data_IF_945187538120
#
_entry.id   IF_945187538120
#
_cell.length_a   1.000
_cell.length_b   1.000
_cell.length_c   1.000
_cell.angle_alpha   90.00
_cell.angle_beta   90.00
_cell.angle_gamma   90.00
#
_symmetry.space_group_name_H-M   'P 1'
#
loop_
_entity.id
_entity.type
_entity.pdbx_description
1 polymer ?
#
# COMPACT_ATOMS: atom_id res chain seq x y z
N UNK A 1 -8.44 -25.79 64.19
CA UNK A 1 -7.91 -26.42 62.83
C UNK A 1 -9.36 -26.01 62.08
N UNK A 2 -9.39 -24.21 61.46
CA UNK A 2 -10.04 -23.98 60.12
C UNK A 2 -9.33 -24.15 58.97
N UNK A 3 -10.16 -24.64 57.52
CA UNK A 3 -9.17 -24.59 57.04
C UNK A 3 -8.54 -23.42 56.14
N UNK A 4 -7.57 -23.40 55.57
CA UNK A 4 -6.70 -22.97 54.53
C UNK A 4 -7.60 -22.87 53.38
N UNK A 5 -8.55 -21.73 52.95
CA UNK A 5 -8.60 -21.43 51.43
C UNK A 5 -7.92 -19.83 51.16
N UNK A 6 -6.56 -20.13 51.08
CA UNK A 6 -5.71 -18.99 50.61
C UNK A 6 -6.47 -18.61 49.01
N UNK A 7 -6.73 -17.27 49.01
CA UNK A 7 -7.53 -16.30 48.10
C UNK A 7 -6.47 -16.39 46.04
N UNK A 8 -7.30 -17.12 45.32
CA UNK A 8 -7.21 -16.31 44.15
C UNK A 8 -8.07 -14.80 44.17
N UNK A 9 -7.73 -13.78 44.54
CA UNK A 9 -7.12 -12.61 43.94
C UNK A 9 -7.06 -12.93 42.17
N UNK A 10 -8.53 -12.81 41.49
CA UNK A 10 -8.01 -12.58 40.44
C UNK A 10 -7.80 -11.34 39.71
N UNK A 11 -6.35 -10.88 39.94
CA UNK A 11 -6.01 -9.78 39.02
C UNK A 11 -5.84 -10.75 37.69
N UNK A 12 -6.34 -9.45 36.67
CA UNK A 12 -5.99 -8.02 35.97
C UNK A 12 -6.93 -7.74 35.18
N UNK A 13 -7.00 -6.38 34.95
CA UNK A 13 -7.55 -5.91 33.94
C UNK A 13 -7.29 -6.21 32.66
N UNK A 14 -7.95 -6.82 32.31
CA UNK A 14 -8.00 -7.06 30.68
C UNK A 14 -8.04 -5.87 29.61
N UNK A 15 -6.89 -5.17 29.62
CA UNK A 15 -7.04 -3.81 28.71
C UNK A 15 -7.43 -4.66 27.32
N UNK A 16 -8.53 -3.80 26.33
CA UNK A 16 -9.20 -3.92 25.09
C UNK A 16 -7.98 -4.63 24.24
N UNK A 17 -8.41 -5.45 23.16
CA UNK A 17 -6.96 -5.62 22.53
C UNK A 17 -7.03 -3.88 21.56
N UNK A 18 -5.79 -3.71 21.22
CA UNK A 18 -5.56 -2.55 20.58
C UNK A 18 -5.55 -2.77 18.78
N UNK A 19 -6.18 -1.53 18.16
CA UNK A 19 -6.31 -1.83 16.63
C UNK A 19 -5.88 -0.61 16.23
N UNK A 20 -5.83 -0.47 14.32
CA UNK A 20 -5.26 0.36 13.74
C UNK A 20 -6.14 0.58 12.31
N UNK A 21 -6.67 1.27 12.26
CA UNK A 21 -7.59 0.90 10.61
C UNK A 21 -6.86 1.72 9.60
N UNK A 22 -6.53 0.85 9.22
CA UNK A 22 -5.54 1.33 7.41
C UNK A 22 -6.29 1.83 6.65
N UNK A 23 -7.76 1.68 6.30
CA UNK A 23 -8.32 2.36 5.45
C UNK A 23 -9.45 2.64 5.92
N UNK A 24 -9.98 4.00 5.92
CA UNK A 24 -11.87 4.13 5.57
C UNK A 24 -11.75 5.81 5.69
N UNK A 25 -13.43 5.73 5.08
CA UNK A 25 -13.89 7.31 4.16
C UNK A 25 -14.07 7.72 5.35
N UNK A 26 -14.00 8.88 6.29
CA UNK A 26 -14.50 9.50 6.92
C UNK A 26 -15.44 10.69 6.44
N UNK A 27 -15.50 11.22 5.47
CA UNK A 27 -16.34 11.88 4.40
C UNK A 27 -17.82 10.96 4.12
N UNK A 28 -17.40 9.62 3.28
CA UNK A 28 -18.43 8.98 2.84
C UNK A 28 -19.25 8.66 3.96
N UNK A 29 -18.75 8.34 5.45
CA UNK A 29 -19.49 7.49 6.77
C UNK A 29 -20.14 8.75 7.18
N UNK A 30 -19.55 9.73 7.48
CA UNK A 30 -20.48 10.73 7.63
C UNK A 30 -21.58 10.91 6.58
N UNK A 31 -22.08 10.78 5.43
CA UNK A 31 -22.95 11.44 4.57
C UNK A 31 -23.77 10.27 4.86
N UNK A 32 -23.21 8.81 5.19
CA UNK A 32 -23.96 7.65 5.26
C UNK A 32 -25.05 8.17 6.49
N UNK A 33 -24.26 8.14 7.74
CA UNK A 33 -24.67 8.61 8.80
C UNK A 33 -26.00 9.62 9.34
N UNK A 34 -25.32 10.79 8.73
CA UNK A 34 -26.29 12.27 9.35
C UNK A 34 -26.36 12.91 7.70
N UNK A 35 -26.01 12.16 6.64
CA UNK A 35 -26.72 12.76 5.50
C UNK A 35 -25.38 13.98 4.94
N UNK A 36 -24.67 14.47 5.93
CA UNK A 36 -23.80 15.36 5.39
C UNK A 36 -22.24 14.84 5.30
N UNK A 37 -21.50 15.50 3.89
CA UNK A 37 -20.21 14.83 3.95
C UNK A 37 -19.09 15.57 4.85
N UNK A 38 -19.08 16.72 5.62
CA UNK A 38 -18.42 16.98 6.64
C UNK A 38 -19.42 18.00 7.91
N UNK A 39 -18.49 18.43 8.53
CA UNK A 39 -19.10 19.14 9.91
C UNK A 39 -18.69 17.55 11.50
N UNK A 40 -18.25 16.52 10.64
CA UNK A 40 -18.34 15.42 11.37
C UNK A 40 -16.82 15.12 11.96
N UNK A 41 -16.42 14.99 13.53
CA UNK A 41 -15.11 14.20 13.74
C UNK A 41 -15.00 12.90 13.25
N UNK A 42 -13.78 12.21 13.48
CA UNK A 42 -13.17 10.68 13.58
C UNK A 42 -13.73 10.38 15.46
N UNK A 43 -14.01 10.91 16.27
CA UNK A 43 -14.82 11.16 17.55
C UNK A 43 -15.81 11.53 17.46
N UNK A 44 -16.70 12.17 16.89
CA UNK A 44 -18.17 11.59 16.75
C UNK A 44 -19.07 10.40 16.11
N UNK A 45 -17.89 9.97 15.10
CA UNK A 45 -18.15 8.99 14.51
C UNK A 45 -17.64 7.56 15.70
N UNK A 46 -16.60 7.75 16.80
CA UNK A 46 -16.72 6.23 17.15
C UNK A 46 -17.59 6.97 18.45
N UNK A 47 -18.15 7.79 18.79
CA UNK A 47 -19.25 8.32 20.14
C UNK A 47 -20.49 7.01 19.60
N UNK A 48 -20.95 7.70 17.98
CA UNK A 48 -21.88 6.72 17.81
C UNK A 48 -22.05 5.51 17.22
N UNK A 49 -20.74 4.97 17.25
CA UNK A 49 -20.75 3.83 17.07
C UNK A 49 -20.66 3.15 18.60
N UNK A 50 -20.61 3.73 19.73
CA UNK A 50 -20.83 3.53 21.03
C UNK A 50 -22.20 3.39 21.75
N UNK A 51 -23.05 4.56 20.36
CA UNK A 51 -24.19 4.59 21.40
C UNK A 51 -25.41 3.35 20.98
N UNK A 52 -26.26 3.39 21.84
CA UNK A 52 -27.45 2.16 21.83
C UNK A 52 -28.03 2.41 20.37
N UNK A 53 -28.24 3.64 20.01
CA UNK A 53 -28.62 3.46 18.51
C UNK A 53 -27.87 2.98 17.33
N UNK A 54 -26.62 2.15 17.61
CA UNK A 54 -26.12 1.19 16.94
C UNK A 54 -26.53 -0.27 17.47
N UNK A 55 -27.54 -0.96 16.36
CA UNK A 55 -27.86 -2.21 16.81
C UNK A 55 -27.41 -3.13 17.22
N UNK A 56 -26.00 -3.29 16.44
CA UNK A 56 -24.86 -4.35 15.98
C UNK A 56 -23.49 -3.61 16.75
N UNK A 57 -22.75 -4.65 17.91
CA UNK A 57 -21.80 -4.00 18.20
C UNK A 57 -20.47 -5.23 17.84
N UNK A 58 -19.41 -4.59 17.95
CA UNK A 58 -18.55 -6.01 18.08
C UNK A 58 -18.62 -7.53 18.99
N UNK A 59 -18.00 -8.57 18.34
CA UNK A 59 -18.20 -9.64 18.62
C UNK A 59 -16.93 -9.70 19.52
N UNK A 60 -15.67 -8.88 19.33
CA UNK A 60 -14.83 -8.90 20.05
C UNK A 60 -14.32 -7.24 19.82
N UNK A 61 -14.83 -6.65 21.01
CA UNK A 61 -14.67 -5.25 21.92
C UNK A 61 -12.99 -4.94 21.58
N UNK A 62 -12.79 -3.78 20.63
CA UNK A 62 -11.35 -3.27 20.50
C UNK A 62 -10.91 -1.69 20.58
N UNK A 63 -10.28 -1.55 20.95
CA UNK A 63 -10.04 -0.18 21.35
C UNK A 63 -9.16 0.50 19.96
N UNK A 64 -9.67 1.64 19.03
CA UNK A 64 -9.06 2.12 18.29
C UNK A 64 -8.26 3.13 18.74
N UNK A 65 -6.73 2.70 18.11
CA UNK A 65 -5.71 4.22 18.46
C UNK A 65 -5.42 4.91 17.32
N UNK A 66 -5.86 4.92 16.32
CA UNK A 66 -5.92 5.57 15.22
C UNK A 66 -6.34 5.10 13.59
N UNK A 67 -5.89 5.67 12.49
CA UNK A 67 -6.03 5.17 11.16
C UNK A 67 -5.88 6.04 9.98
N UNK A 68 -5.95 5.89 9.24
CA UNK A 68 -6.01 6.54 7.68
C UNK A 68 -7.28 6.78 7.09
N UNK A 69 -7.51 7.80 6.85
CA UNK A 69 -9.02 9.19 6.47
C UNK A 69 -8.26 9.08 4.94
N UNK A 70 -9.39 8.37 4.41
CA UNK A 70 -8.57 8.11 2.89
C UNK A 70 -9.52 9.45 1.93
N UNK A 71 -9.03 9.87 1.83
CA UNK A 71 -9.55 11.12 0.05
C UNK A 71 -9.21 11.00 -0.97
N UNK A 72 -10.37 10.15 -1.59
CA UNK A 72 -9.70 10.25 -3.04
C UNK A 72 -10.71 10.83 -3.66
N UNK A 73 -11.45 11.37 -3.80
CA UNK A 73 -12.38 12.42 -4.95
C UNK A 73 -11.63 14.01 -4.96
N UNK A 74 -11.62 14.07 -6.24
CA UNK A 74 -10.80 15.64 -6.63
C UNK A 74 -11.78 16.69 -5.76
N UNK A 75 -12.75 16.40 -5.83
CA UNK A 75 -13.87 17.25 -5.50
C UNK A 75 -13.75 17.46 -3.69
N UNK A 76 -13.54 16.28 -3.16
CA UNK A 76 -13.63 16.56 -1.23
C UNK A 76 -12.03 17.03 -1.48
N UNK A 77 -11.02 17.79 -1.65
CA UNK A 77 -9.65 17.25 -1.59
C UNK A 77 -9.63 19.20 -0.68
N UNK A 78 -11.05 20.10 -1.05
CA UNK A 78 -10.87 21.25 -0.38
C UNK A 78 -11.35 20.89 1.28
N UNK A 79 -12.47 20.37 1.43
CA UNK A 79 -12.81 19.25 2.66
C UNK A 79 -11.89 18.56 3.53
N UNK A 80 -10.68 18.78 2.89
CA UNK A 80 -9.58 18.01 3.76
C UNK A 80 -9.26 18.48 5.26
N UNK A 81 -9.64 17.80 6.34
CA UNK A 81 -9.42 18.25 7.66
C UNK A 81 -8.19 18.23 8.34
N UNK A 82 -7.26 19.11 8.37
CA UNK A 82 -6.38 18.72 9.24
C UNK A 82 -6.30 19.26 10.58
N UNK A 83 -7.16 19.66 11.20
CA UNK A 83 -7.49 19.89 12.37
C UNK A 83 -8.21 18.76 13.31
N UNK A 84 -7.61 17.37 12.35
CA UNK A 84 -7.42 15.89 13.15
C UNK A 84 -6.70 16.56 14.09
N UNK A 85 -7.48 16.19 15.62
CA UNK A 85 -6.56 15.70 17.00
C UNK A 85 -6.96 14.76 17.22
N UNK A 86 -5.73 13.96 17.25
CA UNK A 86 -4.89 12.50 17.85
C UNK A 86 -4.48 11.93 16.59
N UNK A 87 -4.62 10.84 16.90
CA UNK A 87 -3.60 9.86 16.03
C UNK A 87 -3.98 9.17 14.68
N UNK A 88 -5.16 10.52 14.17
CA UNK A 88 -5.38 10.27 12.77
C UNK A 88 -4.14 10.49 11.65
N UNK A 89 -4.52 9.68 10.85
CA UNK A 89 -4.00 10.51 9.32
C UNK A 89 -4.50 9.88 8.52
N UNK A 90 -3.83 10.56 6.95
CA UNK A 90 -4.75 11.17 5.62
C UNK A 90 -3.60 10.66 4.94
N UNK A 91 -4.21 9.87 3.64
CA UNK A 91 -4.41 9.47 2.32
C UNK A 91 -4.78 10.23 1.48
N UNK A 92 -4.38 10.82 0.55
CA UNK A 92 -4.90 11.70 -0.46
C UNK A 92 -4.90 10.84 -2.13
N UNK A 93 -5.40 11.30 -2.92
CA UNK A 93 -5.38 10.68 -4.18
C UNK A 93 -6.60 10.45 -5.24
N UNK A 94 -6.45 10.07 -5.86
CA UNK A 94 -7.58 10.40 -7.41
C UNK A 94 -8.17 8.27 -7.25
N UNK A 95 -9.26 8.25 -6.81
CA UNK A 95 -9.56 6.89 -6.93
C UNK A 95 -9.92 6.23 -8.67
N UNK A 96 -9.93 5.21 -9.24
CA UNK A 96 -10.01 5.01 -10.49
C UNK A 96 -11.36 5.42 -11.05
N UNK A 97 -12.44 5.51 -10.24
CA UNK A 97 -13.92 5.52 -10.89
C UNK A 97 -14.01 7.14 -10.94
N UNK A 98 -12.73 8.18 -10.28
CA UNK A 98 -13.00 9.24 -10.49
C UNK A 98 -12.36 9.92 -11.41
N UNK A 99 -11.75 9.35 -12.31
CA UNK A 99 -10.75 9.87 -13.76
C UNK A 99 -11.25 10.82 -14.80
N UNK A 100 -12.84 10.80 -14.78
CA UNK A 100 -13.27 11.84 -15.47
C UNK A 100 -13.03 13.24 -14.23
N UNK A 101 -12.94 13.61 -13.28
CA UNK A 101 -12.53 14.91 -12.56
C UNK A 101 -11.31 15.23 -12.30
N UNK A 102 -10.52 14.32 -12.55
CA UNK A 102 -9.11 14.79 -12.43
C UNK A 102 -9.09 15.93 -13.85
N UNK A 103 -8.67 16.67 -12.94
CA UNK A 103 -7.71 18.31 -14.10
C UNK A 103 -6.07 18.28 -13.31
N UNK A 104 -6.04 19.31 -14.39
CA UNK A 104 -4.27 19.85 -13.92
C UNK A 104 -4.41 20.62 -12.59
N UNK A 105 -5.38 21.14 -12.38
CA UNK A 105 -6.01 21.94 -11.11
C UNK A 105 -5.85 21.46 -9.83
N UNK A 106 -6.68 19.98 -10.00
CA UNK A 106 -6.91 19.22 -9.57
C UNK A 106 -5.73 18.27 -8.79
N UNK A 107 -4.44 18.26 -10.01
CA UNK A 107 -3.07 17.56 -9.96
C UNK A 107 -2.47 18.29 -9.06
N UNK A 108 -2.17 19.64 -9.13
CA UNK A 108 -1.52 20.39 -8.26
C UNK A 108 -2.25 21.08 -6.77
N UNK A 109 -3.09 20.80 -6.74
CA UNK A 109 -3.80 20.46 -5.29
C UNK A 109 -3.44 19.44 -4.24
N UNK A 110 -3.28 18.03 -5.00
CA UNK A 110 -3.03 16.84 -4.69
C UNK A 110 -1.74 17.38 -4.40
N UNK A 111 -0.87 17.85 -5.27
CA UNK A 111 0.62 17.65 -4.80
C UNK A 111 1.18 18.69 -3.59
N UNK A 112 0.25 19.52 -3.53
CA UNK A 112 0.21 20.23 -2.19
C UNK A 112 0.17 19.59 -1.09
N UNK A 113 -1.01 18.88 -1.16
CA UNK A 113 -1.52 18.33 0.20
C UNK A 113 -0.54 16.79 0.47
N UNK A 114 0.15 16.82 -0.14
CA UNK A 114 1.11 15.71 0.22
C UNK A 114 1.93 16.21 0.64
N UNK A 115 2.33 17.22 0.90
CA UNK A 115 3.16 18.07 1.32
C UNK A 115 2.93 18.00 2.81
N UNK A 116 1.71 17.98 3.03
CA UNK A 116 1.45 17.96 4.58
C UNK A 116 1.35 17.24 5.54
N UNK A 117 2.31 17.32 6.71
CA UNK A 117 2.19 16.63 7.84
C UNK A 117 1.49 15.36 8.06
N UNK A 118 0.11 16.26 8.24
CA UNK A 118 -0.87 14.52 8.26
C UNK A 118 -1.26 13.50 6.89
N UNK A 119 -0.68 14.01 5.78
CA UNK A 119 -1.24 13.48 5.02
C UNK A 119 0.05 12.05 4.67
N UNK A 120 0.02 11.03 4.73
CA UNK A 120 1.34 10.34 5.03
C UNK A 120 1.21 8.71 4.12
N UNK A 121 0.31 9.22 2.98
CA UNK A 121 -0.02 7.97 1.94
C UNK A 121 -0.28 8.73 0.84
N UNK A 122 -0.35 8.32 -0.59
CA UNK A 122 -0.77 8.51 -1.85
C UNK A 122 -1.80 7.64 -2.43
N UNK A 123 -3.23 8.19 -2.12
CA UNK A 123 -3.92 7.15 -2.42
C UNK A 123 -5.44 7.48 -1.98
N UNK A 124 -6.24 6.75 -2.10
CA UNK A 124 -6.55 5.46 -3.05
C UNK A 124 -6.64 6.14 -4.61
N UNK A 125 -5.84 4.77 -5.39
CA UNK A 125 -5.75 5.00 -6.52
C UNK A 125 -5.42 3.84 -6.99
N UNK A 126 -5.29 3.31 -8.35
CA UNK A 126 -5.65 1.99 -8.79
C UNK A 126 -6.47 1.88 -9.95
N UNK A 127 -7.17 0.90 -10.28
CA UNK A 127 -7.73 -0.02 -11.60
C UNK A 127 -8.76 -0.57 -11.05
N UNK A 128 -10.23 -0.11 -11.33
CA UNK A 128 -11.51 -0.36 -11.18
C UNK A 128 -12.13 -0.91 -12.65
N UNK A 129 -11.82 -1.84 -12.79
CA UNK A 129 -12.18 -2.61 -14.06
C UNK A 129 -14.07 -3.07 -14.25
N UNK A 130 -14.50 -2.42 -13.01
CA UNK A 130 -16.29 -3.02 -12.58
C UNK A 130 -16.89 -2.01 -13.73
N UNK A 131 -16.46 -0.94 -14.24
CA UNK A 131 -16.46 0.03 -14.96
C UNK A 131 -16.95 -0.80 -16.21
N UNK A 132 -17.43 0.15 -17.92
CA UNK A 132 -17.89 0.14 -19.10
C UNK A 132 -15.87 0.00 -19.72
N UNK A 133 -15.78 -0.82 -20.37
CA UNK A 133 -14.00 -0.71 -20.95
C UNK A 133 -13.74 -0.30 -21.66
N UNK A 134 -14.98 1.15 -22.17
CA UNK A 134 -14.23 2.20 -22.42
C UNK A 134 -13.16 3.18 -21.63
N UNK A 135 -13.59 3.32 -20.35
CA UNK A 135 -13.02 4.07 -19.29
C UNK A 135 -11.90 3.05 -19.07
N UNK A 136 -11.71 2.30 -18.83
CA UNK A 136 -9.98 1.91 -18.37
C UNK A 136 -8.93 2.57 -18.39
N UNK A 137 -8.53 2.91 -20.10
CA UNK A 137 -7.72 3.43 -20.53
C UNK A 137 -7.55 5.27 -20.00
N UNK A 138 -8.58 5.55 -19.67
CA UNK A 138 -8.38 6.90 -19.10
C UNK A 138 -8.18 6.62 -17.05
N UNK A 139 -8.45 5.76 -16.40
CA UNK A 139 -7.93 5.14 -15.18
C UNK A 139 -6.39 5.13 -15.54
N UNK A 140 -5.92 4.13 -16.32
CA UNK A 140 -4.44 4.19 -16.43
C UNK A 140 -3.93 5.49 -16.85
N UNK A 141 -4.21 6.14 -17.61
CA UNK A 141 -3.70 7.43 -17.81
C UNK A 141 -3.34 8.33 -16.59
N UNK A 142 -4.63 8.48 -15.67
CA UNK A 142 -4.82 8.90 -14.55
C UNK A 142 -3.65 8.26 -13.53
N UNK A 143 -3.52 6.81 -13.15
CA UNK A 143 -2.94 6.67 -12.70
C UNK A 143 -1.07 6.70 -12.70
N UNK A 144 -1.08 6.18 -14.41
CA UNK A 144 0.26 6.40 -14.21
C UNK A 144 1.10 8.15 -13.86
N UNK A 145 -0.11 8.95 -14.54
CA UNK A 145 -0.10 10.37 -13.64
C UNK A 145 0.49 10.55 -12.06
N UNK A 146 -0.42 9.75 -11.33
CA UNK A 146 -0.19 9.70 -9.85
C UNK A 146 0.82 8.88 -9.40
N UNK A 147 1.61 7.64 -10.60
CA UNK A 147 2.69 6.95 -9.88
C UNK A 147 3.89 8.27 -10.19
N UNK A 148 4.03 9.06 -11.24
CA UNK A 148 5.06 10.00 -11.06
C UNK A 148 5.24 10.45 -10.16
N UNK A 149 3.66 11.06 -8.99
CA UNK A 149 4.35 11.58 -7.48
C UNK A 149 4.56 10.31 -6.63
N UNK A 150 4.72 9.70 -6.97
CA UNK A 150 4.98 8.42 -5.67
C UNK A 150 6.47 8.86 -5.58
N UNK A 151 6.81 8.74 -4.03
CA UNK A 151 8.24 8.60 -3.12
C UNK A 151 7.91 7.21 -2.79
N UNK A 152 9.45 6.32 -2.82
CA UNK A 152 9.42 5.09 -2.02
C UNK A 152 8.99 5.08 -0.75
N UNK A 153 9.01 6.01 -0.56
CA UNK A 153 8.94 6.79 0.92
C UNK A 153 7.67 6.74 1.67
N UNK A 154 6.97 7.31 0.55
CA UNK A 154 5.28 7.54 0.87
C UNK A 154 4.52 6.50 0.10
N UNK A 155 3.81 5.52 1.20
CA UNK A 155 2.99 4.69 0.68
C UNK A 155 2.26 4.70 -0.51
N UNK A 156 1.44 3.93 -1.33
CA UNK A 156 0.64 3.74 -2.24
C UNK A 156 -0.37 2.93 -2.00
N UNK A 157 -1.57 3.72 -1.78
CA UNK A 157 -2.77 3.02 -1.20
C UNK A 157 -3.53 2.64 -2.53
N UNK A 158 -3.41 1.30 -2.84
CA UNK A 158 -4.29 0.91 -4.24
C UNK A 158 -5.32 0.04 -4.02
N UNK A 159 -6.20 0.30 -4.87
CA UNK A 159 -7.59 0.00 -5.26
C UNK A 159 -7.53 -0.87 -6.56
N UNK A 160 -7.64 -2.01 -6.47
CA UNK A 160 -7.72 -3.15 -7.52
C UNK A 160 -9.10 -3.98 -7.44
N UNK A 161 -9.67 -3.65 -8.71
CA UNK A 161 -11.19 -4.21 -9.18
C UNK A 161 -11.03 -5.21 -10.44
N UNK A 162 -11.25 -6.30 -10.54
CA UNK A 162 -11.64 -6.93 -11.89
C UNK A 162 -13.27 -6.14 -12.62
N UNK A 163 -12.88 -6.56 -13.30
CA UNK A 163 -14.44 -6.80 -13.81
C UNK A 163 -15.77 -7.47 -13.32
N UNK A 164 -16.82 -7.55 -13.80
CA UNK A 164 -17.70 -8.39 -13.20
C UNK A 164 -17.62 -9.84 -13.64
N UNK A 165 -17.82 -10.82 -12.71
CA UNK A 165 -17.49 -12.29 -13.17
C UNK A 165 -15.65 -12.31 -13.12
N UNK A 166 -15.04 -11.44 -12.38
CA UNK A 166 -13.64 -11.70 -12.10
C UNK A 166 -13.76 -11.66 -10.80
N UNK A 167 -14.05 -12.69 -9.86
CA UNK A 167 -13.45 -12.40 -8.07
C UNK A 167 -12.11 -12.03 -7.37
N UNK A 168 -11.33 -12.48 -8.77
CA UNK A 168 -10.10 -12.55 -7.91
C UNK A 168 -9.33 -10.88 -8.39
N UNK A 169 -9.61 -10.46 -9.61
CA UNK A 169 -9.17 -9.28 -10.19
C UNK A 169 -7.66 -9.69 -10.53
N UNK A 170 -7.22 -10.81 -11.28
CA UNK A 170 -6.12 -11.24 -11.55
C UNK A 170 -5.67 -10.60 -12.56
N UNK A 171 -6.12 -10.12 -13.82
CA UNK A 171 -6.24 -9.29 -14.87
C UNK A 171 -5.73 -8.09 -14.21
N UNK A 172 -6.63 -7.37 -14.00
CA UNK A 172 -6.24 -5.49 -12.87
C UNK A 172 -5.30 -5.97 -12.36
N UNK A 173 -5.02 -6.91 -11.25
CA UNK A 173 -3.56 -6.82 -10.46
C UNK A 173 -2.37 -6.65 -11.06
N UNK A 174 -2.51 -7.59 -12.21
CA UNK A 174 -1.28 -8.00 -13.40
C UNK A 174 -1.07 -6.35 -13.98
N UNK A 175 -1.82 -6.53 -14.52
CA UNK A 175 -1.83 -4.83 -15.14
C UNK A 175 -1.14 -3.49 -14.26
N UNK A 176 -2.14 -3.34 -12.85
CA UNK A 176 -1.13 -2.53 -11.73
C UNK A 176 0.01 -2.79 -11.59
N UNK A 177 0.25 -4.18 -11.51
CA UNK A 177 1.85 -4.20 -11.49
C UNK A 177 2.67 -3.90 -12.26
N UNK A 178 2.30 -4.09 -13.55
CA UNK A 178 3.30 -4.11 -14.56
C UNK A 178 3.56 -2.27 -14.84
N UNK A 179 2.58 -1.20 -14.53
CA UNK A 179 2.65 0.08 -14.31
C UNK A 179 3.60 -0.07 -13.38
N UNK A 180 3.71 0.06 -12.58
CA UNK A 180 4.13 0.50 -11.02
C UNK A 180 5.84 -0.22 -11.68
N UNK A 181 5.90 -1.07 -12.13
CA UNK A 181 7.30 -1.44 -12.48
C UNK A 181 7.74 -0.61 -13.14
N UNK A 182 7.37 0.42 -14.23
CA UNK A 182 7.75 0.83 -14.94
C UNK A 182 8.39 2.28 -14.05
N UNK A 183 7.05 3.11 -13.10
CA UNK A 183 7.20 3.87 -12.11
C UNK A 183 7.33 4.26 -10.87
N UNK A 184 8.08 3.09 -10.21
CA UNK A 184 7.91 2.81 -8.66
C UNK A 184 9.76 2.07 -8.60
N UNK A 185 10.31 2.09 -7.87
CA UNK A 185 11.19 1.20 -7.12
C UNK A 185 11.05 -0.01 -6.11
N UNK A 186 11.38 -1.34 -6.63
CA UNK A 186 10.79 -2.12 -5.99
C UNK A 186 10.83 -2.01 -4.42
N UNK A 187 11.65 -1.04 -3.68
CA UNK A 187 11.06 -0.73 -2.34
C UNK A 187 10.14 0.14 -2.21
N UNK A 188 9.35 0.39 -2.79
CA UNK A 188 8.23 1.12 -2.81
C UNK A 188 7.09 0.45 -2.02
N UNK A 189 7.14 1.53 -1.02
CA UNK A 189 5.56 1.07 0.02
C UNK A 189 4.37 0.86 -0.51
N UNK A 190 3.65 -0.02 -0.24
CA UNK A 190 2.36 -0.40 -0.78
C UNK A 190 1.28 -0.84 0.16
N UNK A 191 0.22 -0.04 0.10
CA UNK A 191 -0.71 -0.97 0.80
C UNK A 191 -1.86 -1.09 -0.05
N UNK A 192 -1.83 -2.80 -0.86
CA UNK A 192 -3.29 -3.55 -1.97
C UNK A 192 -4.43 -3.28 -0.42
N UNK A 193 -5.02 -2.19 -0.50
CA UNK A 193 -6.46 -2.48 0.08
C UNK A 193 -7.23 -3.57 -0.57
N UNK A 194 -8.08 -3.81 0.56
CA UNK A 194 -9.56 -4.94 0.34
C UNK A 194 -8.69 -5.89 -0.68
N UNK A 195 -7.64 -6.54 -0.21
CA UNK A 195 -7.26 -7.93 -0.70
C UNK A 195 -7.79 -8.83 -0.72
N UNK A 196 -7.62 -9.49 -2.03
CA UNK A 196 -8.97 -10.61 -1.86
C UNK A 196 -8.62 -11.98 -3.27
N UNK A 197 -7.16 -11.18 -3.55
CA UNK A 197 -6.39 -12.21 -4.35
C UNK A 197 -6.00 -13.53 -3.89
N UNK A 198 -5.35 -14.44 -5.07
CA UNK A 198 -5.02 -15.94 -4.78
C UNK A 198 -3.37 -15.86 -4.56
N UNK A 199 -2.89 -17.05 -3.94
CA UNK A 199 -2.01 -17.46 -3.35
C UNK A 199 -0.50 -16.45 -4.24
N UNK A 200 -0.78 -17.31 -5.51
CA UNK A 200 -0.44 -16.52 -7.07
C UNK A 200 0.24 -15.36 -6.81
N UNK A 201 -0.85 -14.45 -6.65
CA UNK A 201 -0.56 -12.48 -6.39
C UNK A 201 -0.02 -12.18 -5.17
N UNK A 202 -0.28 -12.82 -4.11
CA UNK A 202 0.73 -12.39 -3.37
C UNK A 202 1.89 -12.94 -2.78
N UNK A 203 2.38 -13.73 -4.05
CA UNK A 203 3.39 -14.44 -3.93
C UNK A 203 4.31 -13.27 -4.98
N UNK A 204 3.81 -12.74 -6.33
CA UNK A 204 4.25 -11.73 -7.29
C UNK A 204 4.17 -10.74 -6.74
N UNK A 205 3.84 -10.21 -5.98
CA UNK A 205 3.52 -8.86 -5.52
C UNK A 205 4.96 -8.73 -4.26
N UNK A 206 5.03 -10.00 -3.70
CA UNK A 206 5.88 -10.04 -2.49
C UNK A 206 7.51 -10.01 -3.01
N UNK A 207 7.83 -10.61 -4.20
CA UNK A 207 8.51 -10.99 -4.95
C UNK A 207 9.26 -9.57 -5.51
N UNK A 208 8.88 -8.47 -6.19
CA UNK A 208 8.78 -7.61 -6.59
C UNK A 208 8.71 -6.01 -5.77
N UNK A 209 7.46 -6.24 -5.11
CA UNK A 209 7.85 -4.93 -4.22
C UNK A 209 7.07 -5.71 -2.89
N UNK A 210 8.67 -6.01 -1.72
CA UNK A 210 8.71 -6.88 -0.73
C UNK A 210 8.44 -5.95 0.50
N UNK A 211 7.57 -4.76 0.31
CA UNK A 211 7.30 -3.82 1.05
C UNK A 211 6.09 -3.74 0.92
N UNK A 212 4.67 -4.46 0.03
CA UNK A 212 3.58 -4.93 0.12
C UNK A 212 2.75 -5.18 1.45
N UNK A 213 2.18 -4.86 1.85
CA UNK A 213 1.21 -4.75 3.00
C UNK A 213 -0.42 -5.03 2.52
N UNK A 214 -0.76 -6.10 2.63
CA UNK A 214 -2.21 -6.24 2.35
C UNK A 214 -3.48 -6.07 3.30
N UNK A 215 -4.40 -5.48 2.76
CA UNK A 215 -5.42 -4.91 4.01
C UNK A 215 -6.72 -6.03 3.86
N UNK A 216 -7.04 -6.13 4.82
CA UNK A 216 -7.96 -7.09 5.14
C UNK A 216 -9.05 -6.49 5.98
N UNK A 217 -10.42 -6.89 5.34
CA UNK A 217 -11.77 -6.02 5.63
C UNK A 217 -12.72 -7.08 6.23
N UNK A 218 -13.61 -7.04 6.73
CA UNK A 218 -14.94 -7.88 7.02
C UNK A 218 -14.94 -8.89 5.71
N UNK A 219 -14.53 -8.68 4.86
CA UNK A 219 -15.14 -9.38 3.45
C UNK A 219 -14.24 -10.96 3.63
N UNK A 220 -13.43 -10.97 4.52
CA UNK A 220 -13.09 -12.18 5.08
C UNK A 220 -13.66 -13.28 5.32
N UNK A 221 -14.95 -13.05 5.68
CA UNK A 221 -16.16 -13.64 6.05
C UNK A 221 -16.71 -14.68 4.76
N UNK A 222 -16.56 -14.16 3.53
CA UNK A 222 -17.05 -14.79 2.03
C UNK A 222 -16.06 -15.17 1.16
N UNK A 223 -15.14 -15.47 1.92
CA UNK A 223 -13.67 -15.64 1.03
C UNK A 223 -13.72 -17.37 0.74
N UNK A 224 -14.03 -17.70 -0.68
CA UNK A 224 -13.66 -19.10 -0.98
C UNK A 224 -12.09 -19.65 -0.66
N UNK A 225 -11.89 -20.98 -0.50
CA UNK A 225 -10.73 -21.41 -0.53
C UNK A 225 -9.52 -21.17 -0.89
N UNK A 226 -9.83 -20.56 -2.71
CA UNK A 226 -8.62 -19.99 -2.96
C UNK A 226 -8.60 -18.36 -2.59
N UNK A 227 -9.03 -18.11 -1.96
CA UNK A 227 -8.66 -16.23 -1.36
C UNK A 227 -8.33 -16.44 -0.36
N UNK A 228 -9.12 -17.81 0.90
CA UNK A 228 -8.47 -18.38 2.15
C UNK A 228 -6.63 -18.77 1.59
N UNK A 229 -6.29 -19.55 0.63
CA UNK A 229 -4.97 -20.00 0.36
C UNK A 229 -4.17 -18.48 0.17
N UNK A 230 -5.11 -17.58 -0.44
CA UNK A 230 -4.11 -16.07 -0.76
C UNK A 230 -3.95 -15.90 0.77
N UNK A 231 -4.39 -15.23 1.39
CA UNK A 231 -4.76 -15.11 2.94
C UNK A 231 -3.32 -15.83 4.21
N UNK A 232 -3.74 -17.34 3.94
CA UNK A 232 -2.55 -17.55 4.13
C UNK A 232 -1.17 -17.99 3.93
N UNK A 233 -0.86 -17.59 2.96
CA UNK A 233 0.65 -16.91 2.03
C UNK A 233 1.12 -15.91 2.39
N UNK A 234 0.74 -14.61 2.99
CA UNK A 234 0.73 -13.41 3.24
C UNK A 234 1.47 -13.86 4.42
N UNK A 235 2.56 -12.88 4.42
CA UNK A 235 3.26 -13.20 5.62
C UNK A 235 2.82 -12.20 6.41
N UNK A 236 2.56 -12.68 8.04
CA UNK A 236 2.13 -12.09 9.13
C UNK A 236 2.46 -11.14 9.34
N UNK A 237 3.76 -10.57 8.67
CA UNK A 237 4.17 -8.93 9.24
C UNK A 237 4.02 -8.05 7.99
N UNK A 238 2.94 -8.70 6.73
CA UNK A 238 2.28 -7.98 6.04
C UNK A 238 0.89 -7.77 6.02
N UNK A 239 0.34 -8.35 7.02
CA UNK A 239 -1.29 -8.15 7.05
C UNK A 239 -1.60 -6.80 7.65
N UNK A 240 -2.49 -5.79 7.36
CA UNK A 240 -3.11 -4.81 8.04
C UNK A 240 -4.67 -5.05 8.17
N UNK A 241 -5.02 -4.29 8.75
CA UNK A 241 -6.63 -4.62 9.17
C UNK A 241 -7.26 -3.25 9.05
N UNK A 242 -8.44 -3.01 8.11
CA UNK A 242 -8.81 -1.86 7.87
C UNK A 242 -10.22 -2.47 7.93
N UNK A 243 -11.36 -1.26 7.67
CA UNK A 243 -12.72 -1.10 7.66
C UNK A 243 -13.32 -1.17 6.22
N UNK A 244 -12.63 -0.21 5.98
CA UNK A 244 -13.38 0.38 4.31
C UNK A 244 -14.87 0.89 4.43
N UNK A 245 -14.66 1.63 5.90
CA UNK A 245 -16.42 2.37 6.67
C UNK A 245 -16.49 3.68 4.99
N UNK A 246 -17.56 3.54 4.74
CA UNK A 246 -19.12 2.88 5.20
C UNK A 246 -19.33 1.43 4.65
N UNK A 247 -18.27 1.19 3.77
CA UNK A 247 -18.42 0.03 3.11
C UNK A 247 -18.21 -1.22 4.33
N UNK A 248 -18.88 -2.29 3.59
CA UNK A 248 -19.02 -4.11 4.42
C UNK A 248 -19.33 -3.68 5.72
N UNK A 249 -20.90 -3.06 6.15
CA UNK A 249 -21.28 -2.56 6.85
C UNK A 249 -21.28 -4.03 7.69
N UNK A 250 -22.13 -3.76 9.09
CA UNK A 250 -22.47 -4.76 9.74
C UNK A 250 -24.09 -4.66 9.95
N UNK A 251 -24.73 -6.11 10.17
CA UNK A 251 -26.18 -6.07 10.24
C UNK A 251 -26.40 -6.63 9.71
N UNK A 252 -28.42 -7.22 9.62
CA UNK A 252 -29.28 -7.83 8.97
C UNK A 252 -29.18 -7.10 7.34
N UNK A 253 -29.78 -7.72 6.49
CA UNK A 253 -30.41 -7.17 5.02
C UNK A 253 -30.89 -6.10 5.05
N UNK A 254 -32.15 -5.48 5.76
CA UNK A 254 -32.94 -4.58 6.14
C UNK A 254 -32.44 -2.98 7.10
N UNK A 255 -30.70 -3.83 7.79
CA UNK A 255 -30.35 -2.70 8.73
C UNK A 255 -28.77 -2.86 8.55
N UNK A 256 -28.21 -1.91 7.77
CA UNK A 256 -26.64 -2.20 7.64
C UNK A 256 -26.11 -1.00 7.90
N UNK A 257 -25.27 -1.07 9.14
CA UNK A 257 -24.74 0.47 9.59
C UNK A 257 -23.39 0.26 9.38
N UNK A 258 -22.47 1.18 9.26
CA UNK A 258 -21.14 1.76 9.00
C UNK A 258 -20.72 0.95 10.36
N UNK A 259 -19.55 -0.62 10.16
CA UNK A 259 -19.07 -0.76 11.16
C UNK A 259 -17.46 -0.57 11.09
N UNK A 260 -17.24 -0.10 12.01
CA UNK A 260 -15.61 0.23 12.20
C UNK A 260 -15.04 -0.80 13.00
N UNK A 261 -15.19 -2.10 13.04
CA UNK A 261 -15.41 -3.47 13.20
C UNK A 261 -14.40 -4.36 12.59
N UNK A 262 -13.44 -4.30 12.73
CA UNK A 262 -12.61 -5.83 12.68
C UNK A 262 -13.10 -7.32 13.45
N UNK A 263 -14.68 -7.52 13.15
CA UNK A 263 -15.32 -8.64 13.41
C UNK A 263 -14.33 -9.83 12.15
N UNK A 264 -13.47 -10.47 13.04
CA UNK A 264 -13.27 -11.83 12.33
C UNK A 264 -14.13 -13.16 12.57
N UNK A 265 -14.86 -13.59 11.78
CA UNK A 265 -15.19 -14.72 12.55
C UNK A 265 -15.16 -15.76 11.73
N UNK A 266 -14.76 -17.10 12.32
CA UNK A 266 -14.48 -18.32 11.39
C UNK A 266 -15.72 -19.00 10.34
N UNK A 267 -15.83 -19.23 9.25
CA UNK A 267 -16.61 -19.99 9.30
C UNK A 267 -16.00 -21.22 9.77
N UNK A 268 -17.16 -22.57 9.97
CA UNK A 268 -17.37 -23.41 10.99
C UNK A 268 -16.27 -24.80 10.13
N UNK A 269 -15.30 -24.83 9.20
CA UNK A 269 -14.39 -24.88 8.17
C UNK A 269 -13.56 -24.87 8.66
N UNK A 270 -13.28 -23.39 9.33
CA UNK A 270 -11.80 -23.26 9.14
C UNK A 270 -10.52 -22.91 9.87
N UNK A 271 -9.32 -23.12 9.56
CA UNK A 271 -8.36 -23.00 10.42
C UNK A 271 -7.66 -21.65 10.00
N UNK A 272 -8.15 -20.57 10.37
CA UNK A 272 -7.96 -19.18 9.70
C UNK A 272 -7.52 -18.57 11.22
N UNK A 273 -6.52 -17.74 11.00
CA UNK A 273 -6.05 -17.38 12.29
C UNK A 273 -7.21 -16.40 13.35
N UNK A 274 -6.67 -16.83 14.30
CA UNK A 274 -7.78 -16.27 15.31
C UNK A 274 -7.94 -14.33 15.44
N UNK A 275 -8.77 -13.78 16.03
CA UNK A 275 -8.55 -12.33 16.15
C UNK A 275 -7.08 -12.30 17.18
N UNK A 276 -7.35 -13.09 17.88
CA UNK A 276 -5.87 -13.01 19.46
C UNK A 276 -4.26 -12.99 18.68
N UNK A 277 -4.82 -14.28 17.32
CA UNK A 277 -2.93 -13.87 16.22
C UNK A 277 -3.34 -12.66 15.49
N UNK A 278 -4.65 -12.39 14.46
CA UNK A 278 -4.38 -11.33 14.02
C UNK A 278 -3.97 -9.75 14.28
N UNK A 279 -4.82 -9.26 15.51
CA UNK A 279 -4.48 -7.79 16.50
C UNK A 279 -3.36 -7.75 16.46
N UNK A 280 -2.26 -8.46 16.95
CA UNK A 280 -0.82 -7.70 17.55
C UNK A 280 -0.18 -7.70 16.24
N UNK A 281 -0.21 -8.41 14.77
CA UNK A 281 0.50 -8.77 14.50
C UNK A 281 0.05 -6.98 13.07
N UNK A 282 -0.98 -6.99 12.84
CA UNK A 282 -1.60 -5.43 12.12
C UNK A 282 -0.96 -3.93 13.39
N UNK A 283 -0.68 -4.77 14.71
CA UNK A 283 -0.52 -3.22 15.64
C UNK A 283 0.81 -3.05 15.46
N UNK A 284 1.79 -4.52 15.00
CA UNK A 284 3.30 -3.93 14.87
C UNK A 284 3.47 -3.53 13.85
N UNK A 285 2.65 -3.82 12.09
CA UNK A 285 3.23 -3.39 10.94
C UNK A 285 2.57 -2.48 10.27
N UNK A 286 1.11 -1.70 11.07
CA UNK A 286 0.65 -0.23 10.26
C UNK A 286 1.61 0.85 10.43
N UNK A 287 3.04 0.79 11.38
CA UNK A 287 4.10 1.28 11.17
C UNK A 287 4.64 1.08 9.95
N UNK A 288 5.24 0.26 9.73
CA UNK A 288 5.91 -0.23 8.79
C UNK A 288 5.75 0.23 7.38
N UNK A 289 4.01 0.02 7.56
CA UNK A 289 3.36 0.59 6.17
C UNK A 289 3.36 1.52 5.88
N UNK A 290 3.04 2.64 7.24
CA UNK A 290 2.66 3.93 7.16
C UNK A 290 3.69 4.96 7.55
N UNK A 291 4.63 4.39 7.87
CA UNK A 291 5.45 4.74 8.77
C UNK A 291 6.06 6.80 7.77
N UNK A 292 5.67 7.69 8.22
CA UNK A 292 6.23 8.95 7.63
C UNK A 292 7.89 9.28 7.56
N UNK A 293 8.17 8.72 6.62
CA UNK A 293 9.73 9.18 6.01
C UNK A 293 10.34 10.52 6.31
N UNK A 294 9.53 11.53 6.38
CA UNK A 294 9.86 13.01 6.75
C UNK A 294 10.34 12.89 8.76
N UNK A 295 9.89 12.32 9.54
CA UNK A 295 10.27 11.75 10.30
C UNK A 295 11.66 12.00 10.13
N UNK A 296 12.85 12.34 10.98
CA UNK A 296 13.97 12.27 10.81
C UNK A 296 14.81 10.76 11.03
N UNK A 297 14.34 10.47 12.24
CA UNK A 297 14.46 8.74 12.62
C UNK A 297 14.38 7.52 11.42
N UNK A 298 13.47 7.98 10.64
CA UNK A 298 13.30 7.03 9.55
C UNK A 298 14.16 7.52 8.12
N UNK A 299 14.26 8.70 8.28
CA UNK A 299 15.06 8.66 6.83
C UNK A 299 16.41 8.07 7.16
N UNK A 300 17.18 8.33 8.12
CA UNK A 300 18.27 7.09 7.94
C UNK A 300 18.22 5.82 8.17
N UNK A 301 16.78 5.81 8.31
CA UNK A 301 16.34 4.15 8.52
C UNK A 301 16.70 3.53 6.75
N UNK A 302 15.87 4.52 5.89
CA UNK A 302 15.92 4.42 4.72
C UNK A 302 17.16 4.96 4.05
N UNK A 303 18.04 5.72 4.36
CA UNK A 303 19.37 5.58 3.72
C UNK A 303 20.38 4.53 4.11
N UNK A 304 19.82 3.68 4.95
CA UNK A 304 20.93 2.99 5.58
C UNK A 304 20.24 1.59 5.02
N UNK A 305 18.89 1.38 4.42
CA UNK A 305 18.25 0.06 3.98
C UNK A 305 18.50 0.29 2.75
N UNK A 306 18.63 1.82 2.01
CA UNK A 306 18.96 1.75 0.35
C UNK A 306 20.59 1.14 -0.24
N UNK A 307 21.58 2.12 0.99
CA UNK A 307 22.81 1.80 1.34
C UNK A 307 23.23 0.14 1.01
N UNK A 308 22.22 -0.85 2.10
CA UNK A 308 22.43 -2.33 2.36
C UNK A 308 21.67 -2.73 0.93
N UNK A 309 20.43 -2.85 0.11
CA UNK A 309 20.35 -2.74 -0.69
C UNK A 309 20.71 -2.64 -1.85
N UNK A 310 21.76 -1.49 -1.84
CA UNK A 310 22.60 -1.59 -3.56
C UNK A 310 23.80 -2.28 -2.87
N UNK A 311 24.19 -2.27 -1.57
CA UNK A 311 25.64 -3.10 -1.09
C UNK A 311 24.79 -4.67 -1.51
N UNK A 312 23.93 -4.90 -0.95
CA UNK A 312 23.59 -6.50 -1.26
C UNK A 312 23.30 -6.87 -2.87
N UNK A 313 22.80 -5.38 -3.67
CA UNK A 313 23.25 -5.77 -5.30
C UNK A 313 24.38 -6.30 -5.74
N UNK A 314 25.06 -5.33 -5.13
CA UNK A 314 27.07 -5.04 -5.07
C UNK A 314 27.75 -6.68 -5.02
N UNK A 315 27.02 -6.90 -3.48
CA UNK A 315 27.72 -8.50 -3.54
C UNK A 315 27.16 -9.61 -4.17
N UNK A 316 25.92 -9.48 -4.39
CA UNK A 316 24.97 -10.07 -5.33
C UNK A 316 25.85 -10.76 -7.16
N UNK A 317 26.14 -9.59 -7.20
CA UNK A 317 27.15 -9.54 -8.52
C UNK A 317 28.79 -9.91 -8.59
N UNK A 318 29.19 -11.22 -8.29
CA UNK A 318 30.54 -11.81 -8.23
C UNK A 318 31.02 -11.30 -9.50
N UNK A 319 32.50 -10.15 -8.94
CA UNK A 319 33.66 -9.91 -9.77
C UNK A 319 34.04 -11.62 -9.87
N UNK A 320 34.58 -12.11 -11.16
CA UNK A 320 36.18 -12.73 -11.42
C UNK A 320 36.88 -12.09 -11.19
N UNK A 321 37.91 -12.48 -10.29
CA UNK A 321 39.23 -11.88 -10.08
C UNK A 321 40.13 -11.65 -11.04
N UNK A 322 40.61 -10.30 -10.85
CA UNK A 322 41.71 -10.17 -10.21
C UNK A 322 42.44 -9.02 -9.46
N UNK A 323 43.44 -9.00 -8.70
CA UNK A 323 44.29 -7.76 -7.97
C UNK A 323 44.61 -6.66 -9.07
N UNK A 324 44.72 -5.66 -8.50
CA UNK A 324 45.94 -4.75 -7.44
C UNK A 324 45.86 -3.31 -7.22
N UNK A 325 46.12 -3.40 -6.00
CA UNK A 325 46.90 -1.72 -5.56
C UNK A 325 45.38 -0.83 -5.51
N UNK A 326 45.02 -0.53 -3.74
CA UNK A 326 44.77 0.64 -3.23
C UNK A 326 46.14 1.89 -3.54
N UNK A 327 45.56 3.32 -3.53
CA UNK A 327 46.08 4.41 -3.97
C UNK A 327 45.51 5.70 -4.07
N UNK A 328 44.16 5.97 -3.47
CA UNK A 328 44.68 7.24 -2.56
C UNK A 328 43.45 8.50 -3.24
N UNK A 329 43.05 9.12 -2.21
CA UNK A 329 42.57 10.16 -2.41
C UNK A 329 41.38 11.07 -3.48
N UNK A 330 40.58 11.61 -3.08
CA UNK A 330 39.43 12.77 -2.95
C UNK A 330 40.39 13.73 -3.51
N UNK A 331 40.45 13.89 -4.91
CA UNK A 331 40.49 15.02 -5.21
C UNK A 331 40.01 14.93 -6.89
N UNK A 332 38.90 15.07 -7.30
CA UNK A 332 38.68 15.86 -9.07
C UNK A 332 37.28 15.94 -9.12
N UNK A 333 36.21 16.83 -8.33
CA UNK A 333 35.18 18.08 -8.40
C UNK A 333 35.64 18.70 -9.87
N UNK A 334 36.26 18.93 -10.99
CA UNK A 334 36.67 19.62 -11.34
C UNK A 334 37.66 19.23 -12.71
N UNK A 335 37.13 18.32 -13.61
CA UNK A 335 37.72 17.95 -15.49
C UNK A 335 36.59 17.79 -15.76
N UNK A 336 35.67 17.92 -15.69
CA UNK A 336 34.11 18.09 -17.14
C UNK A 336 33.61 18.87 -17.83
N UNK A 337 34.78 20.13 -17.56
CA UNK A 337 35.47 21.52 -18.04
C UNK A 337 36.12 22.21 -19.49
N UNK A 338 36.99 21.13 -19.53
CA UNK A 338 38.52 21.89 -20.29
C UNK A 338 39.19 21.31 -21.33
N UNK A 339 38.30 19.74 -22.45
CA UNK A 339 38.45 19.76 -23.63
C UNK A 339 37.84 19.77 -24.70
N UNK A 340 37.17 20.55 -25.30
CA UNK A 340 36.88 20.89 -26.71
C UNK A 340 38.43 21.22 -26.72
N UNK A 341 39.75 20.85 -27.57
CA UNK A 341 40.06 21.29 -28.31
C UNK A 341 41.11 20.79 -28.70
N UNK A 342 41.56 20.17 -30.27
CA UNK A 342 42.19 19.66 -30.92
C UNK A 342 42.51 18.03 -30.92
N UNK A 343 43.13 17.89 -32.19
CA UNK A 343 43.13 18.33 -33.57
C UNK A 343 43.63 16.61 -34.16
N UNK A 344 42.30 17.17 -35.25
CA UNK A 344 43.01 16.08 -36.51
C UNK A 344 44.58 15.94 -36.85
N UNK A 345 45.13 14.47 -36.33
CA UNK A 345 45.97 14.17 -37.19
C UNK A 345 45.94 13.04 -36.39
N UNK A 346 46.16 11.86 -36.89
CA UNK A 346 46.57 11.71 -38.33
C UNK A 346 46.15 10.82 -39.15
N UNK A 347 45.18 10.59 -40.36
CA UNK A 347 45.61 9.24 -41.05
C UNK A 347 47.31 8.46 -41.50
N UNK A 348 47.19 7.37 -40.95
CA UNK A 348 47.60 6.69 -42.20
C UNK A 348 47.85 5.29 -41.82
N UNK A 349 48.38 4.36 -42.96
CA UNK A 349 48.65 2.88 -42.45
C UNK A 349 48.02 2.00 -41.72
N UNK A 350 47.79 0.51 -42.14
CA UNK A 350 47.87 -0.12 -43.61
C UNK A 350 46.34 -1.46 -43.52
N UNK A 351 46.00 -1.75 -44.30
CA UNK A 351 45.54 -2.76 -45.16
C UNK A 351 46.29 -3.66 -45.72
N UNK A 352 46.75 -4.99 -44.90
CA UNK A 352 46.30 -5.95 -45.97
C UNK A 352 45.77 -7.32 -45.14
N UNK A 353 44.60 -8.13 -45.67
CA UNK A 353 44.19 -8.88 -46.87
C UNK A 353 43.39 -9.67 -46.74
N UNK A 354 41.88 -9.96 -47.29
CA UNK A 354 41.31 -11.09 -47.95
C UNK A 354 41.01 -12.53 -47.21
N UNK A 355 39.93 -12.97 -46.86
CA UNK A 355 38.84 -13.52 -47.36
C UNK A 355 39.02 -15.12 -46.86
N UNK A 356 37.58 -16.18 -46.57
CA UNK A 356 36.35 -15.70 -46.78
C UNK A 356 35.52 -16.43 -45.61
N UNK A 357 34.05 -15.48 -45.70
CA UNK A 357 32.83 -16.50 -45.00
C UNK A 357 32.55 -17.61 -45.84
N UNK A 358 32.17 -18.87 -45.64
CA UNK A 358 31.15 -19.93 -45.81
C UNK A 358 30.09 -19.21 -45.40
N UNK A 359 28.96 -19.40 -46.31
CA UNK A 359 27.84 -19.36 -46.78
C UNK A 359 26.39 -20.45 -46.63
N UNK A 360 25.56 -19.96 -46.54
CA UNK A 360 23.73 -20.85 -47.06
C UNK A 360 23.74 -21.75 -45.60
N UNK A 361 22.32 -21.89 -45.47
CA UNK A 361 21.08 -21.29 -45.84
C UNK A 361 19.52 -22.36 -44.78
N UNK A 362 19.16 -21.60 -44.57
CA UNK A 362 17.80 -22.42 -43.83
C UNK A 362 16.58 -23.29 -44.52
N UNK A 363 16.11 -24.04 -43.62
CA UNK A 363 15.11 -24.14 -44.04
C UNK A 363 14.19 -25.16 -42.17
N UNK A 364 13.00 -23.95 -42.17
CA UNK A 364 11.90 -24.81 -42.50
C UNK A 364 11.48 -26.10 -41.02
N UNK A 365 10.42 -25.34 -40.39
CA UNK A 365 9.20 -26.11 -40.41
C UNK A 365 8.98 -24.59 -38.92
#
# INVERSE_FOLDING_TARGET
MPDGSSGMEVAEHSELPVVFDSHFHLDRTCKKIWGVEGGHTVEDLLKHSESDSVPYKPAIPVKVIGGIIVYSEPNTYPDVSFTLNGPWKVAVGVHPKQHSTFSEEKMMLLEQLLHHPKVVALGECGLDRSVPPSEWTQQEDVFIKLLKLAKPCIPIVLHLRGPAGDKYGSDVIARCMMLMEVHCRNAQRIHLHCFQGKTDVVKAWLKKFPNTCFGLTASVRTFDSHQIAGLKAIPRTNIVLETDAPYFPFGTAKKLEPSFTLIYKPSSQSSLLSPDELIPYSMMHWKNCFKDPRNPQTLEGFRQEASKAELGARLAAKPEVSDTQAVTNYTMLTAIQDLTRNVQALQTSAYPAKTPLPSITPNLW
#
